data_IF_143369466198
#
_entry.id   IF_143369466198
#
_cell.length_a   1.000
_cell.length_b   1.000
_cell.length_c   1.000
_cell.angle_alpha   90.00
_cell.angle_beta   90.00
_cell.angle_gamma   90.00
#
_symmetry.space_group_name_H-M   'P 1'
#
loop_
_entity.id
_entity.type
_entity.pdbx_description
1 polymer ?
#
# COMPACT_ATOMS: atom_id res chain seq x y z
N UNK A 1 -38.16 -26.32 16.50
CA UNK A 1 -37.75 -27.43 16.02
C UNK A 1 -37.15 -28.19 17.07
N UNK A 2 -37.00 -29.45 17.08
CA UNK A 2 -36.55 -30.01 18.33
C UNK A 2 -35.20 -29.71 18.58
N UNK A 3 -34.57 -29.21 19.71
CA UNK A 3 -33.42 -28.92 20.20
C UNK A 3 -32.38 -30.21 20.03
N UNK A 4 -32.73 -30.99 20.49
CA UNK A 4 -32.01 -32.47 19.94
C UNK A 4 -32.47 -33.54 19.63
N UNK A 5 -31.53 -34.08 18.88
CA UNK A 5 -32.03 -35.69 18.17
C UNK A 5 -31.63 -36.47 19.34
N UNK A 6 -32.87 -37.58 19.30
CA UNK A 6 -32.85 -38.47 20.43
C UNK A 6 -31.35 -40.01 20.48
N UNK A 7 -31.43 -39.62 19.13
CA UNK A 7 -29.92 -40.81 18.84
C UNK A 7 -28.86 -40.36 19.07
N UNK A 8 -28.76 -38.81 18.76
CA UNK A 8 -27.37 -38.26 19.40
C UNK A 8 -27.55 -37.82 21.35
N UNK A 9 -28.75 -38.50 21.87
CA UNK A 9 -28.40 -37.97 23.15
C UNK A 9 -27.75 -39.82 23.86
N UNK A 10 -26.97 -39.28 24.38
CA UNK A 10 -26.52 -40.82 25.57
C UNK A 10 -27.28 -40.59 27.01
N UNK A 11 -27.65 -41.39 27.23
CA UNK A 11 -28.67 -41.13 28.89
C UNK A 11 -27.61 -41.90 29.24
N UNK A 12 -27.70 -41.16 30.93
CA UNK A 12 -27.14 -41.94 32.06
C UNK A 12 -27.48 -43.00 32.18
N UNK A 13 -29.21 -42.84 32.30
CA UNK A 13 -30.10 -43.97 32.83
C UNK A 13 -31.16 -44.37 31.45
N UNK A 14 -31.46 -45.62 31.81
CA UNK A 14 -32.35 -46.34 30.91
C UNK A 14 -33.80 -45.63 31.33
N UNK A 15 -34.54 -44.78 30.40
CA UNK A 15 -36.11 -44.89 30.20
C UNK A 15 -36.96 -45.89 31.06
N UNK A 16 -37.94 -44.96 31.39
CA UNK A 16 -39.07 -45.85 31.58
C UNK A 16 -39.76 -46.69 30.51
N UNK A 17 -40.06 -47.48 30.03
CA UNK A 17 -40.71 -48.27 28.99
C UNK A 17 -42.04 -47.49 28.36
N UNK A 18 -42.57 -47.02 29.25
CA UNK A 18 -44.06 -46.22 29.07
C UNK A 18 -43.65 -44.59 28.96
N UNK A 19 -41.99 -44.02 28.88
CA UNK A 19 -41.80 -42.45 28.68
C UNK A 19 -41.58 -41.88 27.63
N UNK A 20 -42.73 -41.76 26.57
CA UNK A 20 -42.33 -41.43 25.13
C UNK A 20 -41.95 -39.54 25.53
N UNK A 21 -40.93 -39.40 24.95
CA UNK A 21 -40.20 -38.20 25.00
C UNK A 21 -39.76 -37.69 23.55
N UNK A 22 -40.20 -38.40 22.62
CA UNK A 22 -40.18 -38.09 20.93
C UNK A 22 -41.25 -37.51 20.58
N UNK A 23 -41.05 -36.14 20.10
CA UNK A 23 -42.44 -35.82 18.79
C UNK A 23 -42.66 -36.71 17.74
N UNK A 24 -43.98 -37.09 17.64
CA UNK A 24 -44.22 -37.39 16.26
C UNK A 24 -44.46 -36.83 15.01
N UNK A 25 -43.97 -35.32 15.31
CA UNK A 25 -43.63 -34.80 14.11
C UNK A 25 -42.41 -34.65 13.41
N UNK A 26 -41.65 -33.74 14.49
CA UNK A 26 -40.28 -33.94 14.06
C UNK A 26 -39.23 -35.23 14.24
N UNK A 27 -39.87 -36.06 15.23
CA UNK A 27 -39.09 -37.35 15.47
C UNK A 27 -38.01 -37.15 16.65
N UNK A 28 -37.47 -35.86 16.95
CA UNK A 28 -36.26 -35.50 17.44
C UNK A 28 -37.42 -35.09 19.42
N UNK A 29 -36.09 -35.07 20.40
CA UNK A 29 -37.03 -34.56 21.59
C UNK A 29 -37.70 -33.83 21.83
N UNK A 30 -39.17 -33.86 22.73
CA UNK A 30 -39.94 -32.66 22.74
C UNK A 30 -39.34 -31.77 23.31
N UNK A 31 -39.66 -30.37 22.90
CA UNK A 31 -38.71 -29.01 23.35
C UNK A 31 -40.06 -28.40 23.66
N UNK A 32 -40.67 -27.90 24.68
CA UNK A 32 -41.78 -27.27 24.70
C UNK A 32 -42.92 -27.98 24.51
N UNK A 33 -43.10 -28.97 25.27
CA UNK A 33 -44.07 -30.23 25.20
C UNK A 33 -45.65 -29.34 25.27
N UNK A 34 -46.33 -29.71 24.11
CA UNK A 34 -47.71 -29.26 24.18
C UNK A 34 -48.58 -30.51 23.77
N UNK A 35 -49.76 -30.59 25.08
CA UNK A 35 -50.50 -31.79 24.91
C UNK A 35 -51.89 -31.48 24.17
N UNK A 36 -52.22 -32.20 23.09
CA UNK A 36 -53.61 -32.21 22.26
C UNK A 36 -54.67 -33.17 23.35
N UNK A 37 -56.28 -32.37 23.38
CA UNK A 37 -57.08 -32.98 24.38
C UNK A 37 -57.93 -33.94 23.30
N UNK A 38 -57.77 -34.07 22.42
CA UNK A 38 -58.60 -35.16 21.74
C UNK A 38 -57.61 -36.48 21.77
N UNK A 39 -56.57 -37.12 21.63
CA UNK A 39 -55.92 -37.68 21.74
C UNK A 39 -54.82 -37.88 23.27
N UNK A 40 -54.52 -37.28 23.70
CA UNK A 40 -53.65 -37.32 24.94
C UNK A 40 -52.07 -37.50 24.43
N UNK A 41 -51.59 -37.22 23.21
CA UNK A 41 -50.10 -36.99 22.16
C UNK A 41 -49.62 -35.75 22.55
N UNK A 42 -48.16 -35.90 23.13
CA UNK A 42 -47.39 -34.64 23.04
C UNK A 42 -46.77 -34.35 21.98
N UNK A 43 -46.56 -33.13 21.50
CA UNK A 43 -45.83 -32.70 20.45
C UNK A 43 -44.77 -31.37 20.96
N UNK A 44 -44.00 -31.45 20.15
CA UNK A 44 -42.90 -29.77 20.07
C UNK A 44 -44.16 -28.87 20.12
N UNK A 45 -43.84 -27.57 21.03
CA UNK A 45 -44.98 -26.15 20.54
C UNK A 45 -44.95 -26.10 19.05
N UNK A 46 -43.71 -25.57 18.90
CA UNK A 46 -43.47 -25.02 17.42
C UNK A 46 -44.10 -26.24 16.34
N UNK A 47 -44.00 -27.65 16.50
CA UNK A 47 -44.58 -28.07 15.57
C UNK A 47 -46.37 -28.30 15.32
N UNK A 48 -46.59 -28.56 16.74
CA UNK A 48 -48.21 -28.40 16.57
C UNK A 48 -48.69 -27.02 16.43
N UNK A 49 -48.14 -26.07 16.54
CA UNK A 49 -48.35 -25.06 16.65
C UNK A 49 -48.74 -24.79 14.64
N UNK A 50 -47.64 -24.97 14.10
CA UNK A 50 -47.93 -25.16 12.47
C UNK A 50 -48.62 -26.05 12.10
N UNK A 51 -48.90 -26.84 12.26
CA UNK A 51 -50.18 -28.06 12.15
C UNK A 51 -51.31 -27.18 12.21
N UNK A 52 -52.16 -26.65 13.78
CA UNK A 52 -52.96 -25.69 13.23
C UNK A 52 -52.95 -24.64 12.74
N UNK A 53 -52.09 -24.00 12.45
CA UNK A 53 -51.65 -22.65 11.59
C UNK A 53 -51.96 -22.84 10.23
N UNK A 54 -51.84 -24.36 9.73
CA UNK A 54 -52.14 -24.55 8.53
C UNK A 54 -53.80 -25.31 8.23
N UNK A 55 -54.55 -24.89 9.25
CA UNK A 55 -55.54 -25.65 9.61
C UNK A 55 -55.80 -27.21 9.32
N UNK A 56 -54.82 -27.79 9.73
CA UNK A 56 -54.18 -29.21 10.27
C UNK A 56 -55.23 -30.04 11.16
N UNK A 57 -55.56 -31.17 10.93
CA UNK A 57 -56.05 -32.40 11.85
C UNK A 57 -54.85 -32.47 12.66
N UNK A 58 -55.38 -32.82 13.95
CA UNK A 58 -54.50 -33.69 15.33
C UNK A 58 -53.49 -34.53 14.07
N UNK A 59 -52.37 -34.55 14.35
CA UNK A 59 -51.14 -35.54 13.60
C UNK A 59 -51.63 -37.15 14.21
N UNK A 60 -51.59 -37.29 15.24
CA UNK A 60 -51.76 -38.83 15.60
C UNK A 60 -53.05 -39.59 15.51
N UNK A 61 -54.28 -38.76 15.54
CA UNK A 61 -55.71 -39.70 15.29
C UNK A 61 -56.54 -38.49 14.47
N UNK A 62 -56.40 -37.49 13.51
CA UNK A 62 -57.01 -37.20 12.58
C UNK A 62 -58.03 -36.15 12.95
N UNK A 63 -58.60 -35.95 14.05
CA UNK A 63 -59.46 -35.24 14.39
C UNK A 63 -59.15 -33.14 14.18
N UNK A 64 -60.22 -32.94 13.28
CA UNK A 64 -60.65 -31.42 12.98
C UNK A 64 -60.36 -30.92 14.23
N UNK A 65 -61.10 -31.05 15.33
CA UNK A 65 -61.38 -30.28 16.33
C UNK A 65 -60.56 -30.63 17.47
N UNK A 66 -59.50 -29.96 17.98
CA UNK A 66 -58.15 -30.23 18.98
C UNK A 66 -57.89 -29.35 19.46
N UNK A 67 -57.72 -29.16 21.22
CA UNK A 67 -57.31 -28.16 21.89
C UNK A 67 -55.94 -28.47 22.23
N UNK A 68 -54.64 -27.40 21.90
CA UNK A 68 -53.67 -27.57 22.45
C UNK A 68 -53.10 -26.59 24.03
N UNK A 69 -52.92 -27.81 24.94
CA UNK A 69 -52.06 -27.31 26.03
C UNK A 69 -50.79 -27.24 26.50
N UNK A 70 -50.11 -26.41 27.17
CA UNK A 70 -48.45 -26.86 27.76
C UNK A 70 -48.70 -27.97 28.48
N UNK A 71 -47.85 -28.79 28.30
CA UNK A 71 -47.66 -29.99 29.57
C UNK A 71 -46.66 -29.84 30.22
N UNK A 72 -46.68 -28.77 31.12
CA UNK A 72 -45.91 -28.60 32.32
C UNK A 72 -45.21 -29.63 33.12
N UNK A 73 -45.93 -30.56 33.15
CA UNK A 73 -45.45 -32.00 33.97
C UNK A 73 -44.43 -32.97 33.44
N UNK A 74 -44.74 -33.12 31.66
CA UNK A 74 -43.68 -33.46 30.82
C UNK A 74 -42.93 -32.68 30.79
N UNK A 75 -42.55 -31.28 30.46
CA UNK A 75 -41.59 -30.63 30.59
C UNK A 75 -40.49 -30.86 31.53
N UNK A 76 -40.75 -30.92 32.70
CA UNK A 76 -39.68 -31.29 34.16
C UNK A 76 -39.53 -32.21 33.97
N UNK A 77 -40.02 -33.40 33.75
CA UNK A 77 -39.36 -35.09 33.09
C UNK A 77 -38.69 -35.03 32.53
N UNK A 78 -38.71 -34.50 31.37
CA UNK A 78 -37.50 -34.26 30.57
C UNK A 78 -36.68 -33.31 30.66
N UNK A 79 -36.75 -32.66 31.10
CA UNK A 79 -35.41 -31.22 31.74
C UNK A 79 -34.50 -31.95 32.65
N UNK A 80 -35.28 -33.05 33.60
CA UNK A 80 -34.84 -33.44 34.59
C UNK A 80 -33.51 -34.79 34.15
N UNK A 81 -33.73 -35.30 33.21
CA UNK A 81 -33.17 -36.28 32.18
C UNK A 81 -31.60 -36.03 32.00
N UNK A 82 -30.69 -36.75 32.92
CA UNK A 82 -29.27 -37.28 33.33
C UNK A 82 -29.09 -37.79 31.65
N UNK A 83 -28.21 -37.02 30.90
CA UNK A 83 -27.33 -37.10 30.04
C UNK A 83 -25.93 -36.86 29.68
N UNK A 84 -24.93 -37.38 29.02
CA UNK A 84 -23.85 -36.95 28.45
C UNK A 84 -24.25 -35.88 27.94
N UNK A 85 -22.70 -35.66 27.87
CA UNK A 85 -22.35 -34.55 27.03
C UNK A 85 -22.38 -34.84 24.83
N UNK A 86 -23.04 -34.74 24.49
CA UNK A 86 -23.23 -34.47 22.66
C UNK A 86 -21.65 -35.06 22.23
N UNK A 87 -20.63 -34.30 22.83
CA UNK A 87 -19.22 -34.36 22.60
C UNK A 87 -18.58 -35.40 23.41
N UNK A 88 -19.49 -36.79 24.11
CA UNK A 88 -18.84 -37.85 24.62
C UNK A 88 -17.82 -38.58 23.91
N UNK A 89 -17.89 -38.92 22.71
CA UNK A 89 -17.41 -39.90 21.94
C UNK A 89 -16.02 -38.34 20.85
N UNK A 90 -15.96 -38.08 21.39
CA UNK A 90 -14.84 -36.85 20.96
C UNK A 90 -14.10 -36.81 22.66
N UNK A 91 -14.65 -36.89 24.00
CA UNK A 91 -13.64 -36.96 25.19
C UNK A 91 -14.06 -36.30 26.18
N UNK A 92 -15.35 -35.62 26.29
CA UNK A 92 -15.94 -34.85 27.17
C UNK A 92 -16.92 -35.60 28.01
N UNK A 93 -16.50 -35.72 29.36
CA UNK A 93 -17.02 -36.59 30.72
C UNK A 93 -18.00 -35.49 30.92
N UNK A 94 -18.47 -34.43 31.09
CA UNK A 94 -20.02 -34.09 31.27
C UNK A 94 -21.04 -34.60 31.61
N UNK A 95 -21.37 -34.75 32.57
CA UNK A 95 -22.86 -35.17 32.47
C UNK A 95 -23.68 -34.60 32.89
N UNK A 96 -25.33 -34.41 33.00
CA UNK A 96 -26.11 -33.94 33.60
C UNK A 96 -27.65 -33.77 33.41
N UNK A 97 -28.32 -32.73 34.16
CA UNK A 97 -29.55 -32.53 33.18
C UNK A 97 -29.57 -31.90 32.21
N UNK A 98 -30.69 -32.44 31.51
CA UNK A 98 -30.98 -32.18 29.52
C UNK A 98 -30.99 -30.23 29.85
N UNK A 99 -31.58 -30.05 30.35
CA UNK A 99 -31.47 -28.69 30.73
C UNK A 99 -30.57 -27.55 30.72
N UNK A 100 -29.60 -28.14 31.23
CA UNK A 100 -28.43 -27.82 31.39
C UNK A 100 -27.17 -28.01 30.06
N UNK A 101 -27.14 -28.98 29.30
CA UNK A 101 -26.80 -28.66 28.05
C UNK A 101 -26.61 -27.72 27.37
N UNK A 102 -27.42 -26.84 26.86
CA UNK A 102 -27.47 -25.87 26.09
C UNK A 102 -26.47 -25.10 26.76
N UNK A 103 -26.51 -24.78 28.38
CA UNK A 103 -25.24 -23.87 29.07
C UNK A 103 -23.79 -24.36 28.84
N UNK A 104 -23.53 -25.68 29.33
CA UNK A 104 -22.39 -26.48 28.97
C UNK A 104 -21.77 -26.32 27.56
N UNK A 105 -22.28 -27.02 26.80
CA UNK A 105 -21.77 -26.43 25.33
C UNK A 105 -21.34 -24.66 24.49
N UNK A 106 -22.85 -24.00 25.66
CA UNK A 106 -22.94 -22.89 24.31
C UNK A 106 -22.01 -22.41 23.19
N UNK A 107 -23.12 -23.47 22.50
CA UNK A 107 -22.91 -23.78 20.95
C UNK A 107 -22.46 -22.73 20.18
N UNK A 108 -21.77 -22.62 19.06
CA UNK A 108 -20.95 -21.96 18.37
C UNK A 108 -20.34 -20.38 19.36
N UNK A 109 -20.38 -20.64 20.60
CA UNK A 109 -19.78 -19.37 21.40
C UNK A 109 -18.38 -19.64 21.69
N UNK A 110 -17.05 -18.61 21.56
CA UNK A 110 -15.99 -18.94 21.24
C UNK A 110 -15.62 -19.32 23.00
N UNK A 111 -16.04 -18.60 23.83
CA UNK A 111 -15.64 -19.44 25.12
C UNK A 111 -17.01 -20.10 25.72
N UNK A 112 -17.14 -21.07 26.21
CA UNK A 112 -17.76 -22.11 27.36
C UNK A 112 -17.20 -22.92 27.73
N UNK A 113 -17.85 -24.22 28.66
CA UNK A 113 -17.46 -25.03 29.91
C UNK A 113 -17.21 -26.34 28.63
N UNK A 114 -17.75 -26.47 27.82
CA UNK A 114 -17.20 -27.75 26.84
C UNK A 114 -16.10 -27.37 26.21
N UNK A 115 -15.00 -28.02 26.58
CA UNK A 115 -13.62 -27.79 25.79
C UNK A 115 -13.67 -28.73 24.30
N UNK A 116 -14.80 -29.76 24.15
CA UNK A 116 -14.61 -30.69 23.02
C UNK A 116 -15.58 -29.93 22.06
N UNK A 117 -16.44 -28.93 22.15
CA UNK A 117 -17.14 -28.00 21.12
C UNK A 117 -16.56 -27.10 20.10
N UNK A 118 -17.20 -27.43 18.98
CA UNK A 118 -16.40 -27.18 17.91
C UNK A 118 -16.75 -25.35 17.60
N UNK A 119 -15.77 -24.19 17.68
CA UNK A 119 -15.84 -23.23 17.66
C UNK A 119 -15.13 -22.62 16.07
N UNK A 120 -15.56 -21.03 15.44
CA UNK A 120 -14.59 -20.27 14.29
C UNK A 120 -13.14 -19.85 15.47
N UNK A 121 -12.37 -19.75 14.70
CA UNK A 121 -11.19 -18.94 14.67
C UNK A 121 -11.95 -17.57 14.90
N UNK A 122 -11.40 -16.55 15.90
CA UNK A 122 -11.74 -15.05 15.69
C UNK A 122 -11.22 -14.77 14.71
N UNK A 123 -10.35 -15.03 13.95
CA UNK A 123 -9.55 -13.89 12.80
C UNK A 123 -10.51 -14.26 11.59
N UNK A 124 -11.18 -13.15 10.77
CA UNK A 124 -11.84 -12.98 9.92
C UNK A 124 -11.85 -14.03 8.79
N UNK A 125 -10.51 -13.92 8.21
CA UNK A 125 -9.82 -14.65 6.97
C UNK A 125 -9.34 -16.00 7.31
N UNK A 126 -9.51 -16.89 8.63
CA UNK A 126 -9.52 -17.86 8.83
C UNK A 126 -10.79 -18.29 8.77
N UNK A 127 -11.06 -19.85 8.49
CA UNK A 127 -12.45 -20.50 8.19
C UNK A 127 -12.31 -21.51 8.86
N UNK A 128 -11.45 -21.86 9.66
CA UNK A 128 -10.83 -22.91 10.64
C UNK A 128 -11.70 -23.26 11.27
N UNK A 129 -12.75 -24.14 12.05
CA UNK A 129 -12.76 -24.95 13.08
C UNK A 129 -12.34 -25.83 13.91
N UNK A 130 -12.50 -26.07 15.58
CA UNK A 130 -11.97 -26.79 15.94
C UNK A 130 -12.58 -27.02 17.51
N UNK A 131 -11.82 -27.65 17.68
CA UNK A 131 -12.37 -27.49 19.53
C UNK A 131 -11.93 -26.78 20.17
N UNK A 132 -12.78 -25.95 21.31
CA UNK A 132 -12.34 -24.93 22.02
C UNK A 132 -10.90 -24.95 22.76
N UNK A 133 -10.68 -26.74 23.22
CA UNK A 133 -9.35 -26.45 23.44
C UNK A 133 -7.74 -26.17 23.15
N UNK A 134 -8.09 -26.36 21.71
CA UNK A 134 -7.16 -25.93 20.62
C UNK A 134 -7.47 -24.70 20.03
N UNK A 135 -8.13 -24.34 20.31
CA UNK A 135 -8.43 -22.38 19.44
C UNK A 135 -7.28 -21.73 20.07
N UNK A 136 -7.01 -21.55 21.10
CA UNK A 136 -5.47 -20.64 21.96
C UNK A 136 -4.28 -20.83 21.27
N UNK A 137 -4.16 -22.22 21.03
CA UNK A 137 -2.85 -22.74 20.35
C UNK A 137 -2.71 -22.66 19.10
N UNK A 138 -4.16 -22.67 18.19
CA UNK A 138 -4.12 -22.20 16.87
C UNK A 138 -3.91 -20.90 16.81
N UNK A 139 -4.96 -20.02 17.36
CA UNK A 139 -5.17 -18.01 17.20
C UNK A 139 -3.11 -17.90 17.81
N UNK A 140 -2.83 -17.83 18.63
CA UNK A 140 -1.45 -17.55 19.01
C UNK A 140 -0.09 -18.06 18.06
N UNK A 141 -0.37 -19.40 17.58
CA UNK A 141 1.09 -20.06 17.01
C UNK A 141 0.78 -20.55 15.43
N UNK A 142 -0.27 -21.26 15.35
CA UNK A 142 -0.26 -21.63 14.13
C UNK A 142 -1.24 -21.10 12.84
N UNK A 143 -2.30 -19.94 13.67
CA UNK A 143 -3.16 -19.58 12.50
C UNK A 143 -2.33 -18.52 11.69
N UNK A 144 -2.36 -18.77 10.42
CA UNK A 144 -1.79 -17.86 9.19
C UNK A 144 -2.52 -16.77 9.37
N UNK A 145 -3.56 -16.01 9.69
CA UNK A 145 -4.42 -15.03 9.78
C UNK A 145 -3.82 -14.33 11.02
N UNK A 146 -2.76 -14.89 12.06
CA UNK A 146 -2.53 -14.27 13.46
C UNK A 146 -2.09 -13.06 12.84
N UNK A 147 -2.06 -12.18 13.88
CA UNK A 147 -0.96 -11.08 13.80
C UNK A 147 0.34 -11.28 14.03
N UNK A 148 1.49 -10.20 12.95
CA UNK A 148 2.42 -11.02 13.09
C UNK A 148 3.54 -9.68 12.78
N UNK A 149 4.63 -9.46 13.23
CA UNK A 149 5.36 -8.42 13.42
C UNK A 149 6.92 -9.10 12.93
N UNK A 150 7.26 -8.42 11.31
CA UNK A 150 8.34 -9.06 11.22
C UNK A 150 9.64 -8.73 11.56
N UNK A 151 10.64 -9.77 12.20
CA UNK A 151 11.27 -9.23 13.46
C UNK A 151 12.76 -8.59 12.74
N UNK A 152 12.97 -8.30 11.15
CA UNK A 152 13.74 -7.75 10.33
C UNK A 152 13.97 -5.95 10.15
N UNK A 153 12.50 -5.94 9.92
CA UNK A 153 11.97 -4.62 9.36
C UNK A 153 10.85 -3.88 10.05
N UNK A 154 10.50 -4.60 11.35
CA UNK A 154 9.28 -3.72 11.96
C UNK A 154 7.83 -3.79 11.24
N UNK A 155 7.97 -4.68 10.07
CA UNK A 155 6.53 -4.39 9.45
C UNK A 155 5.32 -5.28 10.43
N UNK A 156 4.64 -4.83 10.52
CA UNK A 156 3.56 -5.80 11.10
C UNK A 156 1.89 -5.86 9.34
N UNK A 157 1.86 -7.17 9.75
CA UNK A 157 0.91 -8.18 9.00
C UNK A 157 0.09 -9.18 9.54
N UNK A 158 -0.87 -9.86 8.74
CA UNK A 158 -0.73 -11.28 9.13
C UNK A 158 0.42 -12.07 9.08
N UNK A 159 0.40 -13.24 9.56
CA UNK A 159 1.67 -14.27 9.43
C UNK A 159 2.01 -14.61 7.78
N UNK A 160 0.60 -15.16 7.50
CA UNK A 160 0.31 -15.37 5.82
C UNK A 160 1.14 -14.46 4.96
N UNK A 161 0.72 -13.06 4.77
CA UNK A 161 1.15 -12.00 4.54
C UNK A 161 2.65 -12.02 4.40
N UNK A 162 3.01 -11.86 5.62
CA UNK A 162 4.40 -11.56 6.20
C UNK A 162 5.34 -12.76 5.49
N UNK A 163 5.09 -13.69 5.95
CA UNK A 163 6.09 -15.22 5.57
C UNK A 163 5.88 -15.78 4.03
N UNK A 164 4.88 -14.89 3.35
CA UNK A 164 4.64 -15.38 1.85
C UNK A 164 5.04 -14.23 1.05
N UNK A 165 4.66 -12.75 0.95
CA UNK A 165 5.13 -11.87 0.87
C UNK A 165 6.46 -10.83 0.87
N UNK A 166 6.61 -10.55 2.53
CA UNK A 166 7.64 -10.29 2.50
C UNK A 166 8.84 -10.98 3.04
N UNK A 167 8.50 -12.13 3.57
CA UNK A 167 9.66 -13.48 3.62
C UNK A 167 10.09 -13.72 2.23
N UNK A 168 10.75 -13.40 1.55
CA UNK A 168 11.48 -14.46 0.53
C UNK A 168 12.84 -15.04 0.38
N UNK A 169 12.53 -16.76 0.44
CA UNK A 169 13.35 -17.46 0.59
C UNK A 169 14.14 -17.46 -0.68
N UNK A 170 15.42 -16.80 -0.70
CA UNK A 170 16.32 -16.73 -1.77
C UNK A 170 16.61 -18.06 -2.21
N UNK A 171 16.32 -18.46 -3.69
CA UNK A 171 16.82 -19.73 -3.98
C UNK A 171 18.39 -19.74 -3.60
N UNK A 172 18.64 -20.63 -2.97
CA UNK A 172 19.87 -21.69 -2.96
C UNK A 172 21.34 -21.05 -4.02
N UNK A 173 21.85 -20.12 -3.14
CA UNK A 173 23.09 -19.96 -3.48
C UNK A 173 23.95 -19.95 -2.23
N UNK A 174 24.34 -20.88 -1.29
CA UNK A 174 25.35 -21.19 -0.13
C UNK A 174 25.17 -20.21 1.38
N UNK A 175 25.72 -20.63 2.27
CA UNK A 175 25.50 -20.55 3.43
C UNK A 175 25.44 -19.39 4.42
N UNK A 176 25.16 -18.26 3.63
CA UNK A 176 25.13 -16.78 4.05
C UNK A 176 23.92 -15.59 3.93
N UNK A 177 23.11 -16.20 3.21
CA UNK A 177 22.10 -15.31 2.71
C UNK A 177 20.54 -15.74 3.23
N UNK A 178 20.32 -16.88 4.10
CA UNK A 178 19.19 -16.75 4.35
C UNK A 178 18.10 -16.26 4.91
N UNK A 179 18.78 -14.75 5.58
CA UNK A 179 18.09 -13.84 6.18
C UNK A 179 18.44 -12.61 5.79
N UNK A 180 17.21 -11.89 4.34
CA UNK A 180 17.41 -10.55 4.44
C UNK A 180 16.06 -10.00 3.82
N UNK A 181 15.25 -8.89 4.35
CA UNK A 181 14.13 -9.06 3.69
C UNK A 181 14.17 -8.26 2.17
N UNK A 182 13.42 -8.29 1.71
CA UNK A 182 13.10 -8.19 0.06
C UNK A 182 13.98 -6.76 -0.69
N UNK A 183 13.53 -6.14 0.16
CA UNK A 183 13.93 -4.33 -0.24
C UNK A 183 15.55 -4.10 0.09
N UNK A 184 15.86 -5.32 0.51
CA UNK A 184 17.55 -4.76 1.10
C UNK A 184 18.52 -6.19 -0.14
N UNK A 185 17.26 -7.12 -0.57
CA UNK A 185 17.99 -8.31 -1.69
C UNK A 185 18.26 -7.20 -3.13
N UNK A 186 18.03 -6.77 -3.62
CA UNK A 186 18.28 -5.87 -4.84
C UNK A 186 19.25 -5.08 -4.14
N UNK A 187 19.38 -4.10 -3.29
CA UNK A 187 20.83 -3.81 -2.94
C UNK A 187 21.69 -4.74 -2.60
N UNK A 188 21.30 -5.89 -2.39
CA UNK A 188 22.98 -7.05 -1.67
C UNK A 188 23.00 -7.12 -3.19
N UNK A 189 22.19 -8.00 -3.88
CA UNK A 189 22.42 -8.39 -5.65
C UNK A 189 23.79 -7.54 -5.74
N UNK A 190 22.77 -6.21 -6.34
CA UNK A 190 23.41 -5.20 -7.06
C UNK A 190 24.81 -4.66 -6.64
N UNK A 191 25.02 -4.46 -5.54
CA UNK A 191 26.32 -4.18 -4.49
C UNK A 191 27.15 -4.93 -3.94
N UNK A 192 26.59 -6.56 -3.27
CA UNK A 192 27.48 -6.64 -2.30
C UNK A 192 27.52 -8.08 -2.68
N UNK A 193 26.55 -9.03 -3.68
CA UNK A 193 26.59 -10.35 -3.69
C UNK A 193 28.14 -10.98 -4.28
N UNK A 194 28.66 -12.04 -3.50
CA UNK A 194 30.27 -12.15 -4.00
C UNK A 194 30.06 -13.13 -5.31
N UNK A 195 28.57 -13.73 -5.24
CA UNK A 195 28.19 -14.61 -6.77
C UNK A 195 27.47 -13.92 -7.73
N UNK A 196 27.33 -12.37 -7.79
CA UNK A 196 27.21 -11.59 -8.67
C UNK A 196 27.93 -11.81 -10.11
N UNK A 197 27.34 -11.98 -11.28
CA UNK A 197 28.14 -11.35 -12.21
C UNK A 197 28.74 -10.00 -12.51
N UNK A 198 29.30 -9.47 -12.86
CA UNK A 198 29.72 -8.34 -12.90
C UNK A 198 30.56 -8.00 -14.12
N UNK A 199 29.70 -6.76 -14.78
CA UNK A 199 30.90 -6.10 -15.85
C UNK A 199 32.14 -5.92 -15.52
N UNK A 200 33.51 -6.01 -16.33
CA UNK A 200 34.79 -6.03 -16.09
C UNK A 200 35.20 -4.63 -16.24
N UNK A 201 36.09 -4.33 -15.53
CA UNK A 201 36.27 -2.90 -15.37
C UNK A 201 37.01 -2.38 -16.65
N UNK A 202 37.79 -3.08 -17.53
CA UNK A 202 37.98 -2.82 -18.68
C UNK A 202 36.87 -2.99 -20.10
N UNK A 203 36.12 -3.47 -19.31
CA UNK A 203 34.89 -3.35 -20.81
C UNK A 203 34.68 -2.15 -21.94
N UNK A 204 34.94 -1.35 -21.42
CA UNK A 204 35.51 0.69 -22.04
C UNK A 204 36.67 -0.26 -22.99
N UNK A 205 37.66 -1.18 -22.48
CA UNK A 205 38.62 -1.04 -23.57
C UNK A 205 38.29 -2.40 -24.67
N UNK A 206 36.99 -3.11 -24.27
CA UNK A 206 36.66 -4.42 -25.03
C UNK A 206 36.80 -5.43 -24.71
N UNK A 207 37.05 -5.65 -23.44
CA UNK A 207 36.91 -7.07 -22.58
C UNK A 207 35.08 -7.27 -22.53
N UNK A 208 34.75 -8.31 -22.95
CA UNK A 208 33.19 -8.70 -22.66
C UNK A 208 33.21 -10.23 -21.67
N UNK A 209 34.00 -10.19 -20.75
CA UNK A 209 33.87 -10.86 -19.49
C UNK A 209 32.64 -10.27 -18.73
N UNK A 210 32.42 -11.37 -18.20
CA UNK A 210 31.16 -10.81 -17.11
C UNK A 210 31.90 -11.82 -15.67
N UNK A 211 32.81 -11.99 -15.30
CA UNK A 211 33.31 -12.53 -13.70
C UNK A 211 32.49 -12.42 -12.58
N UNK A 212 32.43 -13.32 -12.02
CA UNK A 212 31.68 -13.18 -10.31
C UNK A 212 32.27 -12.24 -9.27
N UNK A 213 31.55 -11.51 -8.51
CA UNK A 213 32.82 -10.20 -7.67
C UNK A 213 33.72 -10.62 -7.24
N UNK A 214 33.71 -11.98 -6.79
CA UNK A 214 34.79 -12.49 -5.90
C UNK A 214 36.07 -12.53 -6.65
N UNK A 215 35.83 -13.04 -7.84
CA UNK A 215 36.88 -13.54 -8.89
C UNK A 215 37.38 -12.08 -9.89
N UNK A 216 36.33 -11.22 -9.82
CA UNK A 216 37.27 -9.90 -10.75
C UNK A 216 38.69 -9.50 -10.32
N UNK A 217 39.63 -9.56 -9.52
CA UNK A 217 41.00 -9.39 -9.24
C UNK A 217 41.42 -10.71 -9.69
N UNK A 218 40.66 -11.59 -9.71
CA UNK A 218 41.36 -12.62 -10.71
C UNK A 218 41.64 -12.43 -12.21
N UNK A 219 40.41 -12.56 -12.37
CA UNK A 219 40.25 -11.92 -14.01
C UNK A 219 41.17 -10.94 -14.63
N UNK A 220 41.64 -9.41 -13.41
CA UNK A 220 41.65 -8.33 -14.03
C UNK A 220 43.05 -8.64 -13.75
N UNK A 221 43.86 -9.63 -13.49
CA UNK A 221 45.42 -9.81 -13.13
C UNK A 221 45.57 -10.59 -14.60
N UNK A 222 44.59 -11.06 -15.64
CA UNK A 222 44.91 -11.58 -17.08
C UNK A 222 45.58 -10.43 -17.17
N UNK A 223 46.94 -11.10 -18.31
CA UNK A 223 47.45 -10.45 -19.77
C UNK A 223 46.66 -9.90 -20.43
N UNK A 224 45.73 -10.41 -20.98
CA UNK A 224 44.50 -9.91 -22.06
C UNK A 224 44.37 -8.40 -21.97
N UNK A 225 44.12 -7.80 -20.56
CA UNK A 225 43.36 -6.71 -20.32
C UNK A 225 44.87 -5.57 -20.76
N UNK A 226 45.98 -6.36 -20.19
CA UNK A 226 47.12 -4.91 -21.05
C UNK A 226 47.35 -4.90 -22.30
N UNK A 227 46.94 -5.77 -22.78
CA UNK A 227 46.42 -5.78 -24.59
C UNK A 227 45.30 -4.91 -25.35
N UNK A 228 44.70 -5.11 -24.74
CA UNK A 228 43.51 -4.45 -24.73
C UNK A 228 43.90 -3.05 -24.43
N UNK A 229 44.47 -2.72 -23.05
CA UNK A 229 44.12 -1.04 -22.85
C UNK A 229 45.95 -0.67 -23.70
N UNK A 230 46.90 -1.38 -24.28
CA UNK A 230 47.86 -0.70 -25.34
C UNK A 230 46.88 -0.37 -26.63
N UNK A 231 46.03 -1.45 -27.16
CA UNK A 231 45.30 -0.66 -27.95
C UNK A 231 44.48 0.58 -27.93
N UNK A 232 43.42 0.25 -26.74
CA UNK A 232 42.60 1.42 -26.41
C UNK A 232 43.07 3.11 -26.10
N UNK A 233 44.92 3.13 -25.59
CA UNK A 233 45.79 3.90 -25.66
C UNK A 233 46.00 4.10 -26.12
N UNK A 234 46.31 3.23 -27.63
CA UNK A 234 47.04 3.69 -28.63
C UNK A 234 45.79 4.63 -29.51
N UNK A 235 44.88 4.04 -29.68
CA UNK A 235 43.53 4.66 -30.25
C UNK A 235 43.45 5.93 -30.10
N UNK A 236 43.39 6.09 -28.78
CA UNK A 236 42.79 7.17 -27.66
C UNK A 236 43.80 9.05 -27.92
N UNK A 237 45.29 8.21 -27.88
CA UNK A 237 46.22 9.42 -28.08
C UNK A 237 46.10 9.48 -29.64
N UNK A 238 45.49 9.02 -30.84
CA UNK A 238 45.27 9.44 -31.79
C UNK A 238 44.31 10.58 -32.51
N UNK A 239 43.16 9.70 -31.57
CA UNK A 239 41.90 10.74 -31.31
C UNK A 239 42.12 12.33 -30.87
N UNK A 240 43.02 11.88 -29.85
CA UNK A 240 43.39 13.49 -28.71
C UNK A 240 44.32 14.21 -30.14
N UNK A 241 45.59 13.67 -30.62
CA UNK A 241 45.99 14.39 -31.41
C UNK A 241 44.89 15.09 -32.89
N UNK A 242 44.27 14.09 -33.31
CA UNK A 242 43.38 14.76 -34.38
C UNK A 242 42.17 15.35 -33.59
N UNK A 243 41.75 15.24 -32.77
CA UNK A 243 41.53 16.23 -31.58
C UNK A 243 42.07 18.11 -31.20
N UNK A 244 43.14 17.84 -31.19
CA UNK A 244 44.12 18.73 -30.87
C UNK A 244 44.21 19.70 -31.99
N UNK A 245 44.43 19.02 -33.17
CA UNK A 245 44.46 19.64 -34.23
C UNK A 245 43.28 19.96 -35.02
N UNK A 246 42.08 19.71 -35.13
CA UNK A 246 40.90 20.47 -35.81
C UNK A 246 40.43 21.49 -34.27
N UNK A 247 40.95 21.43 -33.16
CA UNK A 247 40.51 22.43 -32.20
C UNK A 247 41.72 23.74 -32.31
N UNK A 248 42.68 23.52 -32.80
CA UNK A 248 44.10 24.56 -33.39
C UNK A 248 43.45 25.30 -34.86
N UNK A 249 43.04 24.46 -35.69
CA UNK A 249 42.27 24.77 -36.89
C UNK A 249 40.93 25.80 -36.69
N UNK A 250 40.40 25.52 -36.07
CA UNK A 250 39.10 25.93 -35.08
C UNK A 250 39.43 27.93 -34.44
N UNK A 251 40.31 27.23 -33.55
CA UNK A 251 40.83 28.30 -32.92
C UNK A 251 41.60 29.71 -33.79
N UNK A 252 42.04 29.38 -34.92
CA UNK A 252 43.04 30.11 -35.90
C UNK A 252 41.40 30.78 -36.89
N UNK A 253 40.60 29.98 -37.18
CA UNK A 253 39.24 30.35 -37.74
C UNK A 253 39.10 31.18 -37.17
N UNK A 254 38.64 31.50 -36.07
CA UNK A 254 37.83 32.61 -34.90
C UNK A 254 38.47 33.89 -34.68
N UNK A 255 40.17 33.43 -34.48
CA UNK A 255 40.91 34.87 -34.81
C UNK A 255 41.04 35.67 -35.91
N UNK A 256 40.95 35.11 -37.25
CA UNK A 256 41.01 35.23 -38.53
C UNK A 256 38.88 36.24 -38.75
N UNK A 257 38.34 35.82 -37.80
CA UNK A 257 36.98 36.44 -37.57
C UNK A 257 36.82 37.62 -36.91
N UNK A 258 37.81 37.51 -35.86
CA UNK A 258 37.31 38.58 -34.66
C UNK A 258 38.51 39.73 -35.19
N UNK A 259 39.24 39.49 -35.93
CA UNK A 259 39.93 40.34 -36.68
C UNK A 259 39.03 41.27 -38.09
N UNK A 260 38.01 40.18 -38.61
CA UNK A 260 37.68 41.02 -39.68
C UNK A 260 36.30 41.95 -38.94
N UNK A 261 35.44 41.45 -38.04
CA UNK A 261 34.60 41.74 -37.20
C UNK A 261 35.73 43.26 -35.99
N UNK A 262 36.65 43.42 -35.97
CA UNK A 262 37.28 44.86 -35.42
C UNK A 262 37.16 45.55 -36.36
N UNK A 263 37.62 45.43 -37.39
CA UNK A 263 37.70 45.60 -38.71
C UNK A 263 35.85 46.57 -38.93
N UNK A 264 35.08 46.32 -39.38
CA UNK A 264 33.77 46.49 -39.05
C UNK A 264 33.45 47.19 -37.92
N UNK A 265 33.79 47.04 -36.81
CA UNK A 265 33.04 47.45 -35.48
C UNK A 265 34.08 49.15 -35.53
N UNK A 266 35.30 49.13 -36.06
CA UNK A 266 35.88 50.48 -36.12
C UNK A 266 35.14 51.60 -37.44
N UNK A 267 35.31 50.62 -38.27
CA UNK A 267 34.65 51.48 -39.46
C UNK A 267 32.55 52.20 -39.25
N UNK A 268 32.18 51.27 -38.72
CA UNK A 268 30.71 51.90 -38.04
C UNK A 268 30.55 53.02 -37.27
N UNK A 269 31.97 52.87 -35.94
CA UNK A 269 32.31 53.65 -35.39
C UNK A 269 32.73 54.76 -35.94
N UNK A 270 33.70 55.01 -36.98
CA UNK A 270 33.80 56.23 -38.20
C UNK A 270 32.74 57.02 -38.71
N UNK A 271 31.63 56.22 -39.31
CA UNK A 271 30.51 56.38 -39.74
C UNK A 271 29.55 57.37 -38.71
N UNK A 272 29.20 56.81 -37.85
CA UNK A 272 28.74 56.80 -36.33
C UNK A 272 28.94 58.23 -36.14
N UNK A 273 30.79 58.52 -35.93
CA UNK A 273 30.63 60.07 -35.58
C UNK A 273 30.36 60.95 -36.86
N UNK A 274 30.33 60.32 -38.14
CA UNK A 274 29.92 61.42 -38.82
C UNK A 274 28.62 61.76 -39.17
N UNK A 275 27.82 60.54 -39.14
CA UNK A 275 26.53 61.32 -38.52
C UNK A 275 25.83 61.50 -37.46
N UNK A 276 26.59 61.52 -36.98
CA UNK A 276 26.57 62.78 -35.44
C UNK A 276 27.11 64.03 -35.52
N UNK A 277 27.79 64.11 -36.59
CA UNK A 277 28.43 65.36 -36.88
C UNK A 277 27.42 66.16 -37.75
N UNK A 278 26.74 65.21 -38.35
CA UNK A 278 25.89 65.84 -39.26
C UNK A 278 24.52 66.22 -38.59
N UNK A 279 24.09 65.46 -37.62
CA UNK A 279 22.74 65.96 -36.72
C UNK A 279 23.29 67.04 -36.37
N UNK A 280 24.32 67.31 -35.41
CA UNK A 280 24.92 68.35 -34.39
C UNK A 280 24.49 69.79 -35.48
N UNK A 281 25.41 69.59 -36.88
CA UNK A 281 25.00 70.49 -37.93
C UNK A 281 23.44 71.16 -38.25
N UNK A 282 22.04 70.12 -38.44
CA UNK A 282 21.44 70.16 -38.90
C UNK A 282 20.67 70.73 -37.44
N UNK A 283 20.94 70.32 -36.12
CA UNK A 283 20.26 70.96 -34.38
C UNK A 283 20.80 72.37 -34.93
N UNK A 284 21.77 73.13 -35.21
CA UNK A 284 22.08 74.20 -35.09
C UNK A 284 21.24 75.19 -35.80
N UNK A 285 21.60 74.50 -37.57
CA UNK A 285 20.52 74.95 -38.53
C UNK A 285 19.00 75.27 -38.35
N UNK A 286 18.56 73.95 -37.26
CA UNK A 286 17.23 74.42 -36.98
C UNK A 286 16.67 75.41 -35.86
N UNK A 287 17.87 75.39 -34.79
CA UNK A 287 17.60 76.22 -33.86
C UNK A 287 17.58 77.88 -34.16
N UNK A 288 18.52 77.61 -34.82
CA UNK A 288 18.57 79.69 -36.02
C UNK A 288 17.38 79.71 -36.57
N UNK A 289 16.63 78.81 -36.66
CA UNK A 289 15.34 79.30 -38.01
C UNK A 289 14.26 79.19 -37.21
N UNK A 290 13.95 78.40 -35.47
CA UNK A 290 13.28 78.83 -34.50
C UNK A 290 12.95 79.73 -33.68
N UNK A 291 14.43 81.05 -34.04
CA UNK A 291 14.49 82.12 -32.57
C UNK A 291 14.67 82.05 -31.44
N UNK A 292 14.93 80.83 -31.08
CA UNK A 292 14.82 80.35 -29.59
C UNK A 292 16.67 80.28 -29.08
N UNK A 293 16.68 81.12 -28.39
CA UNK A 293 18.74 81.58 -27.99
C UNK A 293 18.78 80.45 -27.54
N UNK A 294 20.21 79.50 -27.93
CA UNK A 294 20.74 78.83 -26.94
C UNK A 294 21.73 79.19 -25.92
N UNK A 295 21.78 78.76 -24.56
CA UNK A 295 22.28 78.99 -23.65
C UNK A 295 23.92 79.67 -24.22
N UNK A 296 24.38 80.79 -23.59
CA UNK A 296 23.97 81.30 -22.48
C UNK A 296 23.43 82.56 -22.76
N UNK A 297 22.10 83.03 -21.77
CA UNK A 297 21.34 83.62 -22.05
C UNK A 297 21.36 85.23 -21.13
N UNK A 298 21.26 86.50 -21.87
CA UNK A 298 21.92 87.55 -21.26
C UNK A 298 20.32 87.94 -20.52
N UNK A 299 20.56 88.40 -19.10
CA UNK A 299 19.23 89.10 -18.25
C UNK A 299 19.45 90.55 -18.00
N UNK A 300 18.70 91.27 -18.53
CA UNK A 300 18.69 92.93 -18.95
C UNK A 300 18.26 93.00 -16.93
N UNK A 301 18.19 94.53 -16.47
CA UNK A 301 17.53 94.96 -15.46
C UNK A 301 16.22 95.44 -15.90
N UNK A 302 15.13 94.93 -15.56
CA UNK A 302 13.63 94.79 -15.56
C UNK A 302 12.64 94.76 -16.60
N UNK A 303 13.10 93.72 -17.43
CA UNK A 303 12.48 92.80 -18.31
C UNK A 303 12.44 91.56 -18.23
N UNK A 304 11.63 90.64 -17.74
CA UNK A 304 11.44 88.81 -17.78
C UNK A 304 11.79 88.58 -18.53
N UNK A 305 13.38 87.85 -18.59
CA UNK A 305 13.27 86.69 -19.83
C UNK A 305 13.12 85.15 -19.60
N UNK A 306 12.49 84.58 -20.69
CA UNK A 306 11.72 83.87 -20.79
C UNK A 306 12.28 82.81 -21.60
N UNK A 307 12.75 80.95 -21.01
CA UNK A 307 13.67 80.49 -21.43
C UNK A 307 13.20 78.84 -20.98
N UNK A 308 13.23 77.74 -21.67
CA UNK A 308 12.62 76.65 -21.03
C UNK A 308 14.14 75.95 -20.98
N UNK A 309 14.37 74.79 -19.47
CA UNK A 309 15.38 74.06 -19.60
C UNK A 309 15.56 72.77 -20.58
N UNK A 310 14.41 72.33 -21.43
CA UNK A 310 15.09 71.84 -22.65
C UNK A 310 13.98 71.82 -23.53
N UNK A 311 14.17 71.02 -24.84
CA UNK A 311 13.16 71.14 -26.21
C UNK A 311 11.38 71.09 -25.43
N UNK A 312 11.28 69.87 -24.90
CA UNK A 312 9.78 69.89 -23.68
C UNK A 312 9.93 70.33 -22.06
N UNK A 313 10.76 71.00 -21.71
CA UNK A 313 11.07 71.55 -20.62
C UNK A 313 10.13 72.72 -19.92
N UNK A 314 10.13 72.69 -18.47
CA UNK A 314 9.47 73.74 -17.45
C UNK A 314 9.71 75.07 -18.27
N UNK A 315 8.64 75.76 -18.30
CA UNK A 315 8.73 77.17 -18.65
C UNK A 315 9.33 78.11 -17.52
N UNK A 316 10.56 78.94 -17.57
CA UNK A 316 11.18 79.56 -16.37
C UNK A 316 10.99 80.87 -17.37
N UNK A 317 11.44 81.91 -16.02
CA UNK A 317 11.29 82.97 -16.50
C UNK A 317 12.31 83.48 -15.12
N UNK A 318 13.07 85.00 -15.86
CA UNK A 318 14.28 84.87 -14.92
C UNK A 318 13.74 86.57 -15.16
N UNK A 319 14.01 87.43 -14.01
CA UNK A 319 14.27 88.84 -13.84
C UNK A 319 15.37 89.67 -13.01
N UNK A 320 16.13 90.63 -12.96
CA UNK A 320 17.08 91.17 -12.33
C UNK A 320 15.90 92.62 -11.95
N UNK A 321 16.11 92.48 -9.95
CA UNK A 321 15.26 93.35 -9.51
C UNK A 321 16.25 94.73 -9.01
N UNK A 322 16.32 95.51 -9.02
CA UNK A 322 16.76 96.65 -8.14
C UNK A 322 16.27 96.39 -6.02
N UNK A 323 16.95 96.61 -5.81
CA UNK A 323 16.81 96.78 -4.04
C UNK A 323 16.87 98.15 -3.84
#
# INVERSE_FOLDING_TARGET
>A
MAQFNIEELSLVKELPEHLEIKCPVCLGILTDPHLVTCCGHNFCGSCIERVKASNGSCPMCNNQNYQVAVNKERLRIINELEVYCSNKEKGCEWKGELKNMSTHLKKKKRRGECQYEEVKCQYTNCRERMQRRYLNDHEDSECPQRPFQCPYCTKEGTFFSITKDHYIHPVTHSEYLSTMPQSSLTAHVSHQCPLEPVDCAFSWAGCNDKPLRKDVHVHTADTKHMTLLAVACGQLKKENEQLKEETTKEIANIKEKIVELKKDSEKIKEDMKIENDKIKHEIVDTCNAIGSPLLPIDIKLGEAVHFYTSRCGWHMSARLMKW
#
